data_IF_624945427499
#
_entry.id   IF_624945427499
#
_cell.length_a   1.000
_cell.length_b   1.000
_cell.length_c   1.000
_cell.angle_alpha   90.00
_cell.angle_beta   90.00
_cell.angle_gamma   90.00
#
_symmetry.space_group_name_H-M   'P 1'
#
loop_
_entity.id
_entity.type
_entity.pdbx_description
1 polymer ?
#
# COMPACT_ATOMS: atom_id res chain seq x y z
N UNK A 1 -21.67 17.77 34.89
CA UNK A 1 -20.54 17.01 35.33
C UNK A 1 -19.72 15.76 34.56
N UNK A 2 -18.69 15.73 35.24
CA UNK A 2 -18.04 14.29 34.81
C UNK A 2 -17.72 14.26 33.32
N UNK A 3 -16.74 14.23 32.67
CA UNK A 3 -16.20 14.06 31.99
C UNK A 3 -16.08 12.12 31.28
N UNK A 4 -16.02 11.82 30.35
CA UNK A 4 -15.34 10.59 30.07
C UNK A 4 -14.47 10.33 29.20
N UNK A 5 -12.94 10.69 29.43
CA UNK A 5 -12.33 10.11 28.12
C UNK A 5 -11.93 8.54 28.08
N UNK A 6 -11.55 8.09 26.56
CA UNK A 6 -11.17 6.90 26.41
C UNK A 6 -9.87 6.91 26.01
N UNK A 7 -9.08 6.09 26.34
CA UNK A 7 -7.73 6.41 25.60
C UNK A 7 -6.97 5.16 25.45
N UNK A 8 -5.71 5.40 24.24
CA UNK A 8 -4.84 4.57 23.81
C UNK A 8 -4.36 3.17 24.44
N UNK A 9 -3.78 3.10 22.33
CA UNK A 9 -3.34 1.71 22.18
C UNK A 9 -3.63 0.25 22.37
N UNK A 10 -3.02 -0.69 21.42
CA UNK A 10 -2.68 -1.70 21.31
C UNK A 10 -1.42 -2.01 20.10
N UNK A 11 -0.26 -1.49 20.56
CA UNK A 11 1.20 -1.82 19.83
C UNK A 11 1.46 -3.38 20.31
N UNK A 12 1.74 -3.81 19.23
CA UNK A 12 1.78 -5.52 19.55
C UNK A 12 3.56 -5.95 19.15
N UNK A 13 4.00 -5.83 19.95
CA UNK A 13 5.56 -6.35 19.94
C UNK A 13 5.56 -7.43 19.83
N UNK A 14 6.03 -8.40 18.92
CA UNK A 14 6.59 -9.59 18.39
C UNK A 14 7.88 -10.02 18.65
N UNK A 15 7.90 -10.13 20.30
CA UNK A 15 9.38 -10.97 20.03
C UNK A 15 9.70 -12.27 19.98
N UNK A 16 10.65 -12.24 19.16
CA UNK A 16 11.44 -13.92 19.37
C UNK A 16 11.40 -14.67 19.69
N UNK A 17 10.68 -15.87 20.03
CA UNK A 17 11.26 -16.70 20.96
C UNK A 17 11.55 -18.41 20.42
N UNK A 18 12.93 -18.41 20.60
CA UNK A 18 13.70 -19.94 20.40
C UNK A 18 14.15 -21.10 21.49
N UNK A 19 12.92 -21.84 20.87
CA UNK A 19 13.02 -22.97 22.13
C UNK A 19 12.39 -24.21 21.59
N UNK A 20 12.32 -25.14 21.26
CA UNK A 20 13.54 -26.41 21.46
C UNK A 20 13.43 -27.75 21.99
N UNK A 21 14.03 -28.73 21.83
CA UNK A 21 13.31 -30.01 22.13
C UNK A 21 12.51 -30.91 21.51
N UNK A 22 12.04 -32.32 21.13
CA UNK A 22 12.50 -33.45 21.32
C UNK A 22 11.89 -34.75 21.21
N UNK A 23 12.31 -36.05 20.25
CA UNK A 23 13.82 -36.50 20.11
C UNK A 23 13.15 -37.94 20.39
N UNK A 24 13.74 -38.79 18.71
CA UNK A 24 13.88 -40.24 19.25
C UNK A 24 14.92 -40.71 18.08
N UNK A 25 15.13 -42.16 17.95
CA UNK A 25 16.29 -42.96 17.61
C UNK A 25 16.11 -44.42 17.24
N UNK A 26 16.71 -44.93 16.26
CA UNK A 26 17.66 -46.14 16.30
C UNK A 26 17.75 -46.44 14.95
N UNK A 27 18.47 -47.22 13.99
CA UNK A 27 19.76 -48.11 15.00
C UNK A 27 20.93 -48.80 13.24
N UNK A 28 22.35 -48.64 13.86
CA UNK A 28 23.17 -49.29 13.18
C UNK A 28 22.80 -49.71 11.19
N UNK A 29 24.56 -50.25 10.42
CA UNK A 29 24.96 -51.01 11.17
C UNK A 29 26.01 -50.65 9.80
N UNK A 30 27.53 -51.38 10.10
CA UNK A 30 28.71 -51.31 9.87
C UNK A 30 29.36 -51.48 8.92
N UNK A 31 30.32 -50.41 7.87
CA UNK A 31 30.87 -50.80 6.81
C UNK A 31 31.60 -49.82 6.56
N UNK A 32 33.22 -50.19 6.02
CA UNK A 32 34.00 -49.59 5.93
C UNK A 32 34.66 -48.46 4.53
N UNK A 33 35.78 -47.66 4.78
CA UNK A 33 36.20 -46.45 3.88
C UNK A 33 35.67 -45.85 2.49
N UNK A 34 36.50 -44.68 1.99
CA UNK A 34 37.50 -44.25 2.62
C UNK A 34 37.88 -42.78 3.15
N UNK A 35 38.28 -42.10 3.53
CA UNK A 35 38.45 -40.45 3.90
C UNK A 35 38.48 -39.80 2.49
N UNK A 36 37.39 -39.08 1.78
CA UNK A 36 37.06 -38.36 0.68
C UNK A 36 37.73 -36.95 1.17
N UNK A 37 39.00 -36.27 0.67
CA UNK A 37 39.51 -34.82 1.21
C UNK A 37 38.10 -33.93 0.31
N UNK A 38 37.29 -33.96 1.41
CA UNK A 38 36.77 -32.42 0.47
C UNK A 38 37.08 -31.25 0.55
N UNK A 39 37.82 -30.55 -0.58
CA UNK A 39 37.90 -29.38 -1.33
C UNK A 39 36.68 -28.65 -1.03
N UNK A 40 36.64 -27.58 0.16
CA UNK A 40 35.04 -26.71 0.58
C UNK A 40 35.22 -25.82 -0.68
N UNK A 41 34.72 -26.20 -1.67
CA UNK A 41 33.83 -25.20 -2.78
C UNK A 41 33.74 -24.34 -1.68
N UNK A 42 34.15 -23.00 -1.44
CA UNK A 42 33.25 -21.86 -1.42
C UNK A 42 32.45 -20.93 -1.82
N UNK A 43 31.27 -21.51 -1.64
CA UNK A 43 30.12 -21.26 -2.40
C UNK A 43 30.19 -19.50 -2.45
N UNK A 44 29.93 -18.88 -3.54
CA UNK A 44 29.89 -17.34 -3.69
C UNK A 44 28.82 -17.03 -2.63
N UNK A 45 29.28 -16.23 -1.33
CA UNK A 45 28.09 -15.45 -0.61
C UNK A 45 27.46 -14.21 -1.65
N UNK A 46 26.57 -15.05 -1.73
CA UNK A 46 25.58 -13.48 -2.70
C UNK A 46 25.56 -12.83 -1.62
N UNK A 47 26.17 -11.87 -1.38
CA UNK A 47 25.66 -10.36 -0.27
C UNK A 47 24.80 -10.31 -0.50
N UNK A 48 23.95 -10.43 0.03
CA UNK A 48 22.34 -9.73 0.04
C UNK A 48 22.14 -8.07 -0.12
N UNK A 49 22.49 -7.23 -0.97
CA UNK A 49 22.53 -5.90 -0.73
C UNK A 49 21.33 -6.05 -1.15
N UNK A 50 19.88 -5.57 0.28
CA UNK A 50 19.35 -5.14 0.37
C UNK A 50 19.91 -3.31 0.50
N UNK A 51 19.30 -3.07 -0.79
CA UNK A 51 19.54 -1.70 -1.10
C UNK A 51 18.22 -1.53 -0.55
N UNK A 52 18.27 -0.93 0.46
CA UNK A 52 17.05 -0.07 1.55
C UNK A 52 16.64 0.86 0.55
N UNK A 53 15.61 1.09 -0.72
CA UNK A 53 15.52 2.16 -1.29
C UNK A 53 14.60 2.89 -0.66
N UNK A 54 15.16 3.57 0.23
CA UNK A 54 14.68 4.76 0.96
C UNK A 54 13.79 6.00 -0.18
N UNK A 55 12.86 5.69 -0.12
CA UNK A 55 11.64 6.40 -1.15
C UNK A 55 12.06 7.71 -0.64
N UNK A 56 12.82 8.74 -0.38
CA UNK A 56 12.53 10.07 0.12
C UNK A 56 11.65 10.74 -1.11
N UNK A 57 10.19 10.48 -0.88
CA UNK A 57 8.88 11.32 -1.38
C UNK A 57 9.65 12.77 -0.77
N UNK A 58 9.42 14.15 -1.75
CA UNK A 58 9.67 15.31 -1.15
C UNK A 58 8.07 15.98 -1.57
N UNK A 59 7.21 15.75 -0.61
CA UNK A 59 6.01 15.88 -0.95
C UNK A 59 4.97 17.43 -0.41
N UNK A 60 6.14 18.13 -1.02
CA UNK A 60 5.72 19.70 -0.06
C UNK A 60 4.27 20.45 -1.24
N UNK A 61 3.28 19.22 -1.74
CA UNK A 61 2.63 19.54 -2.63
C UNK A 61 1.37 20.74 -2.65
N UNK A 62 1.12 21.58 -3.19
CA UNK A 62 -0.38 22.69 -2.95
C UNK A 62 -1.49 21.85 -3.23
N UNK A 63 -1.52 22.10 -2.53
CA UNK A 63 -3.19 21.55 -1.98
C UNK A 63 -4.50 22.53 -2.25
N UNK A 64 -5.23 22.57 -2.72
CA UNK A 64 -6.83 23.11 -3.08
C UNK A 64 -7.69 23.02 -2.64
N UNK A 65 -8.89 23.64 -1.84
CA UNK A 65 -9.82 22.83 -1.45
C UNK A 65 -11.31 23.57 -1.75
N UNK A 66 -12.02 23.36 -2.55
CA UNK A 66 -12.98 24.04 -2.76
C UNK A 66 -14.57 23.22 -2.21
N UNK A 67 -15.41 23.68 -1.07
CA UNK A 67 -16.41 23.21 -0.49
C UNK A 67 -17.94 23.99 -1.20
N UNK A 68 -18.80 22.97 -1.78
CA UNK A 68 -19.80 23.03 -2.56
C UNK A 68 -21.01 22.68 -1.18
N UNK A 69 -22.20 22.60 -2.07
CA UNK A 69 -23.52 22.47 -1.24
C UNK A 69 -23.89 21.19 -0.58
N UNK A 70 -23.09 19.81 -1.78
CA UNK A 70 -23.16 18.58 -1.91
C UNK A 70 -21.93 17.90 -1.57
N UNK A 71 -20.54 18.51 -2.49
CA UNK A 71 -19.35 17.90 -2.44
C UNK A 71 -18.16 18.66 -2.24
N UNK A 72 -17.14 18.28 -1.72
CA UNK A 72 -15.74 19.02 -1.75
C UNK A 72 -15.00 18.60 -2.77
N UNK A 73 -14.11 19.51 -3.41
CA UNK A 73 -12.96 19.47 -4.59
C UNK A 73 -11.78 19.48 -3.83
N UNK A 74 -10.84 18.63 -4.22
CA UNK A 74 -9.58 18.50 -3.97
C UNK A 74 -8.64 18.56 -4.90
N UNK A 75 -7.81 19.75 -4.83
CA UNK A 75 -6.52 20.17 -6.10
C UNK A 75 -5.56 19.48 -5.81
N UNK A 76 -4.61 18.78 -6.04
CA UNK A 76 -3.29 18.49 -5.59
C UNK A 76 -2.31 19.39 -6.82
N UNK A 77 -1.15 19.64 -6.95
CA UNK A 77 -0.55 20.04 -7.86
C UNK A 77 -0.68 20.71 -8.82
N UNK A 78 -1.35 22.14 -8.37
CA UNK A 78 -2.30 23.10 -8.80
C UNK A 78 -3.44 22.37 -9.85
N UNK A 79 -3.65 21.58 -9.82
CA UNK A 79 -4.98 21.12 -10.43
C UNK A 79 -4.31 19.70 -11.14
N UNK A 80 -3.33 19.01 -11.44
CA UNK A 80 -2.57 17.87 -12.02
C UNK A 80 -4.07 16.67 -11.64
N UNK A 81 -3.78 16.99 -10.42
CA UNK A 81 -5.00 15.80 -9.83
C UNK A 81 -6.23 16.69 -9.14
N UNK A 82 -7.46 16.60 -9.88
CA UNK A 82 -8.40 17.16 -8.79
C UNK A 82 -9.48 15.93 -8.87
N UNK A 83 -9.91 15.44 -7.10
CA UNK A 83 -10.97 14.60 -6.97
C UNK A 83 -11.98 15.72 -6.81
N UNK A 84 -13.04 15.06 -6.84
CA UNK A 84 -14.35 15.42 -5.86
C UNK A 84 -15.28 14.09 -5.56
N UNK A 85 -15.51 14.47 -3.60
CA UNK A 85 -16.31 14.08 -2.90
C UNK A 85 -16.89 14.43 -2.37
N UNK A 86 -17.94 13.65 -1.94
CA UNK A 86 -19.52 14.12 -0.71
C UNK A 86 -18.93 14.81 0.47
N UNK A 87 -19.81 15.82 1.14
CA UNK A 87 -18.94 16.26 1.81
C UNK A 87 -19.18 15.69 2.97
N UNK A 88 -19.61 14.51 3.36
CA UNK A 88 -19.21 13.68 4.50
C UNK A 88 -18.25 13.36 4.63
N UNK A 89 -17.41 13.03 3.24
CA UNK A 89 -15.68 12.76 3.70
C UNK A 89 -15.06 13.76 4.08
N UNK A 90 -14.60 13.12 5.56
CA UNK A 90 -13.57 13.96 6.41
C UNK A 90 -11.62 13.74 5.72
N UNK A 91 -11.60 14.77 5.44
CA UNK A 91 -9.72 15.48 5.34
C UNK A 91 -9.10 14.85 6.81
N UNK A 92 -8.61 14.03 7.21
CA UNK A 92 -7.44 13.87 8.30
C UNK A 92 -6.59 15.00 7.97
N UNK A 93 -6.45 15.82 9.17
CA UNK A 93 -5.37 16.92 9.70
C UNK A 93 -4.47 16.08 9.55
N UNK A 94 -4.24 15.10 9.88
CA UNK A 94 -2.52 14.48 10.24
C UNK A 94 -2.11 14.09 9.18
N UNK A 95 -2.28 14.69 7.99
CA UNK A 95 -1.57 14.27 6.65
C UNK A 95 -0.15 13.96 6.95
N UNK A 96 0.33 12.93 6.22
CA UNK A 96 2.34 12.90 6.43
C UNK A 96 2.37 13.48 4.87
N UNK A 97 3.84 13.89 4.90
CA UNK A 97 4.28 14.96 3.78
C UNK A 97 4.30 13.50 2.00
N UNK A 98 3.70 12.33 2.42
CA UNK A 98 3.98 11.48 1.28
C UNK A 98 2.63 11.01 1.15
N UNK A 99 1.74 11.90 1.56
CA UNK A 99 -0.17 10.96 1.55
C UNK A 99 -0.66 12.66 1.60
N UNK A 100 -0.64 13.50 0.50
CA UNK A 100 -1.32 15.07 0.10
C UNK A 100 -2.90 14.84 0.63
N UNK A 101 -3.19 13.77 0.05
CA UNK A 101 -5.06 13.89 0.41
C UNK A 101 -5.18 12.24 0.76
N UNK A 102 -5.72 12.54 2.29
CA UNK A 102 -6.41 11.01 2.81
C UNK A 102 -7.99 11.71 3.47
N UNK A 103 -8.39 11.00 2.73
CA UNK A 103 -9.87 11.19 3.20
C UNK A 103 -10.66 9.93 3.73
N UNK A 104 -11.63 10.30 4.69
CA UNK A 104 -11.79 8.96 6.20
C UNK A 104 -13.59 9.12 5.36
N UNK A 105 -14.76 8.16 5.67
CA UNK A 105 -15.66 8.45 5.85
C UNK A 105 -16.01 7.25 7.38
N UNK A 106 -16.37 8.33 8.29
CA UNK A 106 -16.60 7.19 9.76
C UNK A 106 -18.58 7.33 10.03
N UNK A 107 -19.39 7.97 8.89
CA UNK A 107 -20.45 8.16 9.43
C UNK A 107 -21.67 6.96 9.27
N UNK A 108 -21.13 5.79 8.31
CA UNK A 108 -21.39 4.26 8.30
C UNK A 108 -21.23 3.16 7.85
N UNK A 109 -19.25 3.65 7.72
CA UNK A 109 -18.60 2.65 7.56
C UNK A 109 -17.21 2.39 6.82
N UNK A 110 -16.56 2.87 7.76
CA UNK A 110 -14.91 2.96 7.09
C UNK A 110 -14.41 3.10 5.91
N UNK A 111 -15.27 4.14 5.20
CA UNK A 111 -14.35 4.18 3.72
C UNK A 111 -13.29 5.06 3.51
N UNK A 112 -12.21 4.93 3.12
CA UNK A 112 -10.85 5.50 2.64
C UNK A 112 -10.75 6.12 0.90
N UNK A 113 -10.10 7.06 0.92
CA UNK A 113 -9.39 7.38 -0.10
C UNK A 113 -8.27 8.36 -0.15
N UNK A 114 -7.15 7.83 -0.18
CA UNK A 114 -6.14 8.71 -0.05
C UNK A 114 -5.41 8.66 -2.06
N UNK A 115 -4.33 9.77 -1.90
CA UNK A 115 -3.92 10.30 -3.17
C UNK A 115 -2.52 10.24 -2.83
N UNK A 116 -1.47 9.86 -3.54
CA UNK A 116 0.49 10.49 -3.32
C UNK A 116 0.61 10.21 -4.35
N UNK A 117 2.37 11.03 -4.27
CA UNK A 117 2.71 11.24 -5.60
C UNK A 117 4.15 10.09 -5.24
N UNK A 118 4.00 8.99 -5.85
CA UNK A 118 5.03 8.01 -6.28
C UNK A 118 6.48 8.90 -6.77
N UNK A 119 6.27 9.29 -7.62
CA UNK A 119 7.34 9.86 -7.90
C UNK A 119 7.75 10.02 -9.81
N UNK A 120 8.88 10.36 -10.66
CA UNK A 120 9.11 10.22 -11.77
C UNK A 120 8.40 8.80 -12.65
N UNK A 121 7.50 8.79 -14.01
CA UNK A 121 7.25 8.19 -14.45
C UNK A 121 8.69 7.17 -14.79
N UNK A 122 9.52 7.93 -15.12
CA UNK A 122 10.84 7.02 -15.58
C UNK A 122 11.49 6.17 -14.62
N UNK A 123 11.05 6.15 -13.33
CA UNK A 123 11.52 5.10 -12.59
C UNK A 123 10.43 4.11 -11.90
N UNK A 124 9.45 3.98 -12.40
CA UNK A 124 8.35 3.65 -11.96
C UNK A 124 8.47 1.67 -12.35
N UNK A 125 8.62 1.13 -11.77
CA UNK A 125 8.93 -0.69 -12.27
C UNK A 125 7.34 -0.87 -13.09
N UNK A 126 7.48 -2.01 -13.99
CA UNK A 126 6.43 -2.89 -14.44
C UNK A 126 5.35 -3.49 -13.39
N UNK A 127 4.10 -3.44 -13.51
CA UNK A 127 3.11 -3.75 -13.20
C UNK A 127 3.16 -5.08 -12.33
N UNK A 128 4.37 -5.76 -12.63
CA UNK A 128 4.29 -6.90 -11.87
C UNK A 128 5.28 -7.15 -10.73
N UNK A 129 6.48 -5.96 -10.72
CA UNK A 129 7.52 -5.96 -9.97
C UNK A 129 6.94 -4.97 -9.04
N UNK A 130 6.05 -3.49 -9.54
CA UNK A 130 5.14 -2.66 -8.58
C UNK A 130 4.21 -3.27 -7.58
N UNK A 131 3.34 -5.17 -8.10
CA UNK A 131 2.61 -5.81 -7.11
C UNK A 131 3.76 -6.57 -6.33
N UNK A 132 5.06 -6.36 -6.58
CA UNK A 132 6.21 -7.26 -5.42
C UNK A 132 6.09 -6.10 -4.35
N UNK A 133 6.28 -4.93 -4.69
CA UNK A 133 6.69 -3.80 -3.88
C UNK A 133 5.73 -3.64 -3.16
N UNK A 134 4.42 -3.43 -3.65
CA UNK A 134 3.20 -3.49 -2.75
C UNK A 134 2.71 -4.34 -2.02
N UNK A 135 3.29 -5.70 -1.90
CA UNK A 135 3.28 -7.26 -1.33
C UNK A 135 4.04 -7.04 -0.04
N UNK A 136 5.53 -6.55 -0.26
CA UNK A 136 6.96 -6.51 0.62
C UNK A 136 6.30 -5.17 1.61
N UNK A 137 6.08 -4.43 0.95
CA UNK A 137 5.73 -2.79 1.97
C UNK A 137 4.86 -3.01 2.52
N UNK A 138 3.93 -3.68 2.81
CA UNK A 138 2.69 -3.56 3.57
C UNK A 138 2.16 -5.15 4.03
N UNK A 139 3.74 -6.01 3.99
CA UNK A 139 4.12 -7.37 4.90
C UNK A 139 2.82 -8.48 4.11
N UNK A 140 2.11 -8.43 3.15
CA UNK A 140 1.39 -9.31 2.88
C UNK A 140 1.89 -10.44 2.91
N UNK A 141 1.16 -11.63 2.66
CA UNK A 141 1.02 -13.17 2.59
C UNK A 141 1.03 -13.22 0.48
N UNK A 142 1.91 -14.20 0.59
CA UNK A 142 2.24 -14.50 -0.83
C UNK A 142 0.78 -15.18 -1.36
N UNK A 143 0.18 -14.21 -2.48
CA UNK A 143 -0.93 -14.14 -2.86
C UNK A 143 -2.19 -12.92 -2.49
N UNK A 144 -2.01 -12.39 -1.93
CA UNK A 144 -2.53 -11.31 -1.68
C UNK A 144 -3.06 -10.28 -2.35
N UNK A 145 -1.90 -10.18 -3.54
CA UNK A 145 -2.64 -9.51 -5.02
C UNK A 145 -3.85 -10.47 -5.41
N UNK A 146 -4.59 -10.34 -5.62
CA UNK A 146 -5.83 -10.89 -6.12
C UNK A 146 -5.93 -10.33 -8.06
N UNK A 147 -6.07 -9.35 -7.93
CA UNK A 147 -6.01 -9.22 -9.33
C UNK A 147 -4.67 -8.10 -9.49
N UNK A 148 -4.35 -8.05 -10.88
CA UNK A 148 -3.34 -7.28 -11.62
C UNK A 148 -3.65 -7.34 -13.03
N UNK A 149 -3.65 -5.85 -13.14
CA UNK A 149 -4.23 -5.01 -14.95
C UNK A 149 -4.48 -3.82 -15.05
N UNK A 150 -5.07 -3.62 -16.37
CA UNK A 150 -5.59 -1.73 -16.37
C UNK A 150 -6.86 -1.50 -16.80
N UNK A 151 -7.19 -0.16 -16.06
CA UNK A 151 -8.26 0.69 -16.02
C UNK A 151 -8.38 1.56 -16.58
N UNK A 152 -9.34 2.70 -17.03
CA UNK A 152 -9.55 3.64 -17.57
C UNK A 152 -9.45 4.74 -16.08
N UNK A 153 -9.27 5.80 -15.73
CA UNK A 153 -9.19 7.18 -14.74
C UNK A 153 -9.88 8.37 -15.63
N UNK A 154 -11.03 8.50 -16.06
CA UNK A 154 -11.50 9.97 -16.78
C UNK A 154 -10.43 9.67 -17.94
N UNK A 155 -10.44 8.61 -18.49
CA UNK A 155 -9.96 8.30 -19.96
C UNK A 155 -8.32 8.32 -19.98
N UNK A 156 -7.50 8.33 -18.77
CA UNK A 156 -6.24 8.11 -18.29
C UNK A 156 -5.97 6.48 -18.31
N UNK A 157 -5.36 5.98 -18.90
CA UNK A 157 -4.67 4.45 -18.26
C UNK A 157 -4.19 4.83 -16.62
N UNK A 158 -4.60 3.45 -15.60
CA UNK A 158 -3.70 3.39 -14.75
C UNK A 158 -3.48 1.75 -14.40
N UNK A 159 -2.56 1.93 -14.04
CA UNK A 159 -2.31 0.01 -13.57
C UNK A 159 -3.05 -0.51 -12.55
N UNK A 160 -3.90 -1.32 -12.24
CA UNK A 160 -4.89 -1.33 -11.18
C UNK A 160 -4.35 -2.81 -10.41
N UNK A 161 -4.64 -2.46 -9.20
CA UNK A 161 -4.42 -4.09 -8.22
C UNK A 161 -5.43 -4.00 -7.01
N UNK A 162 -5.80 -4.93 -7.08
CA UNK A 162 -6.49 -5.67 -5.79
C UNK A 162 -5.89 -6.30 -4.84
N UNK A 163 -6.64 -6.36 -3.56
CA UNK A 163 -5.32 -6.75 -2.74
C UNK A 163 -6.20 -7.00 -1.26
N UNK A 164 -6.52 -7.96 -1.23
CA UNK A 164 -7.15 -8.99 0.24
C UNK A 164 -6.05 -8.50 1.36
N UNK A 165 -6.74 -7.62 2.60
CA UNK A 165 -6.06 -7.40 3.45
C UNK A 165 -6.42 -7.62 4.82
N UNK A 166 -6.91 -8.92 4.54
CA UNK A 166 -7.63 -10.02 5.57
C UNK A 166 -8.81 -9.59 5.85
N UNK A 167 -10.04 -9.10 5.90
CA UNK A 167 -11.55 -8.93 5.94
C UNK A 167 -11.89 -7.33 5.15
N UNK A 168 -10.67 -7.18 4.21
CA UNK A 168 -11.30 -6.55 3.05
C UNK A 168 -11.01 -6.20 2.05
N UNK A 169 -11.18 -5.30 1.07
CA UNK A 169 -10.41 -5.28 0.32
C UNK A 169 -9.93 -4.09 -0.36
N UNK A 170 -8.33 -4.00 -0.63
CA UNK A 170 -8.13 -2.15 -1.13
C UNK A 170 -7.93 -2.79 -2.55
N UNK A 171 -7.99 -1.56 -3.32
CA UNK A 171 -7.99 -0.85 -5.08
C UNK A 171 -6.73 0.15 -4.88
N UNK A 172 -5.80 -0.43 -5.47
CA UNK A 172 -4.35 0.45 -5.37
C UNK A 172 -4.80 0.92 -7.35
N UNK A 173 -4.49 2.04 -7.68
CA UNK A 173 -4.55 3.08 -8.44
C UNK A 173 -3.35 3.37 -9.37
N UNK A 174 -2.16 2.85 -10.05
CA UNK A 174 -1.00 3.65 -10.33
C UNK A 174 -1.41 4.55 -11.74
N UNK A 175 -1.17 5.86 -11.86
CA UNK A 175 -1.72 6.64 -12.90
C UNK A 175 -0.10 7.78 -13.03
N UNK A 176 0.11 7.85 -14.74
CA UNK A 176 0.62 8.59 -14.84
C UNK A 176 0.35 10.21 -15.13
N UNK A 177 0.84 11.42 -14.82
CA UNK A 177 0.08 12.75 -15.72
C UNK A 177 1.32 13.40 -15.52
N UNK A 178 1.39 14.00 -16.72
CA UNK A 178 2.60 15.02 -16.73
C UNK A 178 4.41 14.75 -16.53
N UNK A 179 4.21 13.45 -17.07
CA UNK A 179 5.92 12.50 -16.47
C UNK A 179 5.81 12.24 -14.80
N UNK A 180 4.94 12.60 -14.00
CA UNK A 180 5.33 12.24 -12.51
C UNK A 180 3.63 11.00 -12.38
N UNK A 181 4.14 10.21 -11.37
CA UNK A 181 2.62 9.08 -11.12
C UNK A 181 2.98 9.04 -10.02
N UNK A 182 1.37 9.32 -9.49
CA UNK A 182 0.52 9.19 -9.04
C UNK A 182 -0.39 7.40 -8.02
N UNK A 183 -0.17 6.96 -7.11
CA UNK A 183 -0.90 6.18 -6.25
C UNK A 183 -2.40 6.75 -5.69
N UNK A 184 -3.34 5.99 -6.18
CA UNK A 184 -4.68 6.32 -5.56
C UNK A 184 -4.42 4.87 -4.96
N UNK A 185 -4.99 5.06 -3.84
CA UNK A 185 -5.35 3.75 -2.69
C UNK A 185 -6.98 4.37 -2.05
N UNK A 186 -7.80 2.79 -2.31
CA UNK A 186 -8.97 3.22 -1.97
C UNK A 186 -9.52 1.79 -1.10
N UNK A 187 -10.47 1.85 -0.56
CA UNK A 187 -11.20 0.75 0.25
C UNK A 187 -12.56 1.37 0.68
N UNK A 188 -13.38 -0.16 0.90
CA UNK A 188 -14.73 0.34 1.73
C UNK A 188 -15.34 -1.06 1.87
N UNK A 189 -15.94 -1.15 3.53
CA UNK A 189 -16.84 -2.42 3.86
C UNK A 189 -17.59 -2.74 3.62
N UNK A 190 -18.47 -1.71 2.82
CA UNK A 190 -20.14 -2.26 2.24
C UNK A 190 -20.27 -1.70 0.89
N UNK A 191 -20.88 -2.27 -0.05
CA UNK A 191 -21.61 -2.30 -1.27
C UNK A 191 -21.74 -0.71 -1.51
N UNK A 192 -22.51 0.31 -0.40
CA UNK A 192 -22.71 1.15 -0.79
C UNK A 192 -21.30 2.35 -0.79
N UNK A 193 -20.61 2.20 0.02
CA UNK A 193 -19.18 3.09 -0.38
C UNK A 193 -18.69 2.99 -1.25
N UNK A 194 -18.59 1.53 -2.02
CA UNK A 194 -18.33 1.15 -3.28
C UNK A 194 -18.83 2.02 -4.32
N UNK A 195 -20.11 2.44 -4.53
CA UNK A 195 -20.59 3.11 -5.49
C UNK A 195 -20.38 4.95 -4.98
N UNK A 196 -20.27 5.19 -4.04
CA UNK A 196 -19.17 6.41 -3.82
C UNK A 196 -18.06 6.63 -3.84
N UNK A 197 -17.22 5.49 -3.71
CA UNK A 197 -15.75 5.31 -4.00
C UNK A 197 -15.39 5.31 -5.37
N UNK A 198 -16.35 4.72 -6.06
CA UNK A 198 -16.24 4.39 -7.67
C UNK A 198 -16.40 6.05 -8.27
N UNK A 199 -17.64 6.59 -7.70
CA UNK A 199 -18.15 8.01 -8.25
C UNK A 199 -16.73 9.16 -8.09
N UNK A 200 -16.49 9.00 -6.63
CA UNK A 200 -15.21 9.43 -6.27
C UNK A 200 -14.18 9.74 -7.89
N UNK A 201 -13.53 8.69 -7.93
CA UNK A 201 -12.58 7.59 -9.20
C UNK A 201 -13.14 8.47 -10.19
N UNK A 202 -14.80 8.63 -10.54
CA UNK A 202 -14.95 8.72 -11.70
C UNK A 202 -15.24 10.22 -12.27
N UNK A 203 -14.71 10.98 -10.55
CA UNK A 203 -14.43 11.98 -10.71
C UNK A 203 -13.12 13.30 -10.68
N UNK A 204 -12.04 12.05 -10.59
CA UNK A 204 -10.83 12.42 -11.00
C UNK A 204 -10.38 12.96 -12.32
N UNK A 205 -10.13 14.22 -12.22
CA UNK A 205 -9.57 14.56 -13.57
C UNK A 205 -8.07 14.91 -13.42
N UNK A 206 -7.69 14.54 -14.54
CA UNK A 206 -6.39 14.69 -14.50
C UNK A 206 -5.74 15.74 -15.58
N UNK A 207 -4.53 16.52 -15.12
CA UNK A 207 -4.44 17.57 -15.38
C UNK A 207 -3.57 17.64 -17.47
#
# INVERSE_FOLDING_TARGET
MTKKIFATAAAAVLALGLAGCSKEEEKAEETAAPEPTEEAIEEPVIEEETEDIDFEMDSNLPLTIDEWDEYTTYQLNNGAITLTVPNYWILDENIEEDVPIMLYSDELGEGYLAVSEVGSADIIPAAEEYAGILTESLGLEDGSVLYLGETDIDYYPADTFEIDLGGFYAYIYLVIVEDTAYEITTWGVDSVYAEDIELALYSVVLG
#
